data_IF_713754005750
#
_entry.id   IF_713754005750
#
_cell.length_a   1.000
_cell.length_b   1.000
_cell.length_c   1.000
_cell.angle_alpha   90.00
_cell.angle_beta   90.00
_cell.angle_gamma   90.00
#
_symmetry.space_group_name_H-M   'P 1'
#
loop_
_entity.id
_entity.type
_entity.pdbx_description
1 polymer ?
#
# COMPACT_ATOMS: atom_id res chain seq x y z
N UNK A 1 -10.10 -5.42 -22.61
CA UNK A 1 -9.85 -4.34 -22.39
C UNK A 1 -9.88 -4.30 -20.71
N UNK A 2 -11.46 -4.05 -20.20
CA UNK A 2 -11.86 -3.54 -19.15
C UNK A 2 -11.31 -4.64 -17.83
N UNK A 3 -11.17 -6.11 -18.25
CA UNK A 3 -10.51 -7.13 -17.10
C UNK A 3 -9.43 -6.60 -16.92
N UNK A 4 -8.79 -6.60 -17.91
CA UNK A 4 -7.56 -6.41 -18.04
C UNK A 4 -6.88 -5.33 -17.28
N UNK A 5 -7.69 -4.22 -17.66
CA UNK A 5 -7.36 -3.05 -16.87
C UNK A 5 -7.70 -3.02 -15.41
N UNK A 6 -8.43 -3.78 -14.83
CA UNK A 6 -9.28 -4.10 -14.04
C UNK A 6 -8.00 -4.50 -12.74
N UNK A 7 -7.47 -5.99 -13.66
CA UNK A 7 -6.32 -6.88 -13.02
C UNK A 7 -5.27 -5.92 -12.81
N UNK A 8 -4.99 -4.99 -13.25
CA UNK A 8 -3.60 -3.71 -13.54
C UNK A 8 -4.14 -2.68 -12.59
N UNK A 9 -4.77 -2.24 -11.76
CA UNK A 9 -5.49 -2.12 -10.42
C UNK A 9 -6.22 -0.28 -10.91
N UNK A 10 -6.48 -0.45 -12.32
CA UNK A 10 -7.52 0.78 -12.32
C UNK A 10 -8.89 0.47 -12.10
N UNK A 11 -9.50 1.60 -12.06
CA UNK A 11 -10.83 1.61 -11.54
C UNK A 11 -11.79 1.92 -11.83
N UNK A 12 -13.03 1.48 -11.53
CA UNK A 12 -13.85 1.67 -13.12
C UNK A 12 -14.17 2.79 -13.67
N UNK A 13 -13.82 4.13 -12.75
CA UNK A 13 -14.18 5.67 -13.63
C UNK A 13 -12.65 5.65 -14.50
N UNK A 14 -11.61 5.42 -14.30
CA UNK A 14 -10.53 5.25 -15.08
C UNK A 14 -11.04 4.69 -16.43
N UNK A 15 -11.17 3.59 -16.39
CA UNK A 15 -12.39 2.95 -17.49
C UNK A 15 -13.06 3.13 -18.74
N UNK A 16 -13.96 3.95 -18.03
CA UNK A 16 -14.61 4.64 -18.04
C UNK A 16 -14.27 5.71 -19.26
N UNK A 17 -13.39 7.02 -18.55
CA UNK A 17 -12.92 7.48 -19.26
C UNK A 17 -11.78 7.06 -20.62
N UNK A 18 -11.23 6.12 -20.74
CA UNK A 18 -10.80 5.57 -21.37
C UNK A 18 -11.43 4.92 -22.67
N UNK A 19 -12.61 4.60 -22.18
CA UNK A 19 -13.67 4.09 -23.52
C UNK A 19 -14.41 5.48 -23.78
N UNK A 20 -14.54 6.43 -23.36
CA UNK A 20 -14.98 7.48 -23.83
C UNK A 20 -14.39 8.14 -25.19
N UNK A 21 -12.83 8.00 -25.13
CA UNK A 21 -12.02 8.18 -26.23
C UNK A 21 -12.20 7.38 -26.99
N UNK A 22 -11.94 6.24 -26.86
CA UNK A 22 -12.08 5.25 -27.87
C UNK A 22 -13.57 5.17 -29.26
N UNK A 23 -14.76 5.72 -27.99
CA UNK A 23 -16.16 5.75 -29.02
C UNK A 23 -15.81 6.73 -29.89
N UNK A 24 -15.29 7.65 -29.27
CA UNK A 24 -14.73 8.91 -30.00
C UNK A 24 -13.98 8.80 -31.38
N UNK A 25 -13.60 7.20 -31.76
CA UNK A 25 -12.66 7.01 -32.91
C UNK A 25 -11.25 7.39 -33.04
N UNK A 26 -10.60 7.89 -31.56
CA UNK A 26 -9.54 7.50 -31.24
C UNK A 26 -8.64 6.37 -29.89
N UNK A 27 -7.50 6.35 -30.38
CA UNK A 27 -6.52 6.12 -29.89
C UNK A 27 -6.19 6.32 -28.33
N UNK A 28 -7.00 5.60 -27.04
CA UNK A 28 -6.24 6.23 -25.90
C UNK A 28 -5.08 5.42 -25.00
N UNK A 29 -4.10 5.42 -26.23
CA UNK A 29 -3.12 4.85 -25.42
C UNK A 29 -2.18 5.71 -24.53
N UNK A 30 -2.42 7.22 -25.40
CA UNK A 30 -1.41 8.12 -24.21
C UNK A 30 -2.32 8.50 -22.76
N UNK A 31 -3.04 8.17 -22.63
CA UNK A 31 -4.33 7.85 -21.03
C UNK A 31 -3.67 6.81 -20.40
N UNK A 32 -3.85 5.50 -21.24
CA UNK A 32 -3.89 4.59 -20.43
C UNK A 32 -1.94 4.10 -20.04
N UNK A 33 -1.10 4.70 -20.93
CA UNK A 33 0.06 4.53 -20.46
C UNK A 33 -0.01 5.60 -19.22
N UNK A 34 -0.74 6.95 -19.20
CA UNK A 34 -0.55 7.79 -17.90
C UNK A 34 -0.64 7.16 -16.63
N UNK A 35 -1.88 6.57 -16.80
CA UNK A 35 -2.65 5.73 -15.30
C UNK A 35 -1.88 4.42 -15.14
N UNK A 36 -0.84 3.75 -16.07
CA UNK A 36 -0.41 2.88 -15.72
C UNK A 36 1.07 3.07 -14.96
N UNK A 37 1.51 4.51 -15.24
CA UNK A 37 3.05 5.47 -14.62
C UNK A 37 2.48 5.14 -13.17
N UNK A 38 1.24 6.20 -13.11
CA UNK A 38 0.92 6.29 -12.19
C UNK A 38 0.44 5.28 -10.41
N UNK A 39 -0.43 4.32 -11.52
CA UNK A 39 -0.27 2.94 -10.96
C UNK A 39 0.93 2.36 -10.29
N UNK A 40 2.17 2.30 -11.11
CA UNK A 40 3.56 1.89 -11.28
C UNK A 40 3.97 2.98 -8.98
N UNK A 41 3.79 3.89 -9.46
CA UNK A 41 4.28 4.91 -8.41
C UNK A 41 3.78 4.66 -7.01
N UNK A 42 1.87 4.51 -6.99
CA UNK A 42 1.47 4.11 -5.63
C UNK A 42 1.62 2.66 -5.24
N UNK A 43 2.09 2.15 -6.13
CA UNK A 43 2.51 0.65 -5.97
C UNK A 43 4.16 0.65 -5.32
N UNK A 44 4.87 1.57 -5.53
CA UNK A 44 6.55 1.60 -5.12
C UNK A 44 6.54 2.27 -3.71
N UNK A 45 5.25 3.57 -3.38
CA UNK A 45 5.27 3.98 -2.77
C UNK A 45 4.65 3.16 -1.38
N UNK A 46 3.48 2.28 -1.92
CA UNK A 46 2.97 1.12 -0.86
C UNK A 46 4.15 0.01 -0.33
N UNK A 47 4.48 -0.30 -1.38
CA UNK A 47 6.18 -0.84 -0.89
C UNK A 47 6.51 -0.28 0.21
N UNK A 48 7.41 0.62 0.13
CA UNK A 48 8.18 1.11 0.97
C UNK A 48 7.38 1.75 2.18
N UNK A 49 6.25 1.65 2.33
CA UNK A 49 5.43 2.11 3.62
C UNK A 49 4.69 0.75 4.30
N UNK A 50 5.05 -0.15 3.47
CA UNK A 50 4.74 -1.91 3.92
C UNK A 50 6.58 -2.32 4.42
N UNK A 51 7.68 -1.87 3.99
CA UNK A 51 8.82 -2.07 4.18
C UNK A 51 9.15 -1.30 5.62
N UNK A 52 8.98 -0.29 6.08
CA UNK A 52 8.87 0.43 7.03
C UNK A 52 8.32 0.14 7.72
N UNK A 53 6.97 -0.28 8.22
CA UNK A 53 6.14 -1.18 8.77
C UNK A 53 6.81 -2.64 9.04
N UNK A 54 7.47 -3.13 8.18
CA UNK A 54 7.85 -4.72 8.21
C UNK A 54 8.89 -4.42 9.45
N UNK A 55 10.11 -3.40 8.97
CA UNK A 55 11.38 -2.84 9.98
C UNK A 55 10.86 -3.18 10.92
N UNK A 56 9.68 -2.04 11.74
CA UNK A 56 9.47 -1.30 12.84
C UNK A 56 8.61 -2.30 13.62
N UNK A 57 8.26 -3.62 12.98
CA UNK A 57 7.65 -4.48 13.61
C UNK A 57 9.11 -5.61 14.38
N UNK A 58 10.06 -5.97 13.40
CA UNK A 58 11.23 -6.54 13.61
C UNK A 58 11.59 -6.26 14.45
N UNK A 59 11.57 -4.81 14.28
CA UNK A 59 12.25 -4.40 16.19
C UNK A 59 11.19 -4.46 17.28
N UNK A 60 10.40 -3.94 17.65
CA UNK A 60 9.49 -4.74 18.32
C UNK A 60 10.09 -6.16 18.63
N UNK A 61 10.14 -6.68 17.80
CA UNK A 61 9.70 -8.42 17.93
C UNK A 61 11.42 -9.24 18.34
N UNK A 62 12.34 -7.81 17.39
CA UNK A 62 13.64 -8.22 18.33
C UNK A 62 13.70 -7.71 20.06
N UNK A 63 13.37 -7.18 20.73
CA UNK A 63 13.53 -6.49 21.82
C UNK A 63 12.11 -7.26 22.48
N UNK A 64 11.37 -8.24 21.87
CA UNK A 64 10.70 -9.04 23.05
C UNK A 64 10.83 -9.47 23.83
N UNK A 65 9.83 -9.42 25.32
CA UNK A 65 10.14 -10.09 26.31
C UNK A 65 8.82 -10.60 26.75
N UNK A 66 8.87 -11.95 26.97
CA UNK A 66 7.46 -12.48 27.04
C UNK A 66 7.20 -12.51 28.82
N UNK A 67 8.21 -12.25 29.61
CA UNK A 67 8.37 -11.85 31.34
C UNK A 67 9.10 -10.80 31.42
N UNK A 68 8.29 -9.77 31.17
CA UNK A 68 8.72 -8.11 31.37
C UNK A 68 8.68 -8.07 33.04
N UNK A 69 9.80 -7.56 33.45
CA UNK A 69 10.14 -6.99 34.71
C UNK A 69 8.08 -6.47 35.21
N UNK A 70 8.01 -6.74 36.68
CA UNK A 70 6.62 -6.43 37.55
C UNK A 70 6.56 -4.93 37.75
N UNK A 71 7.61 -4.31 37.53
CA UNK A 71 7.55 -2.74 37.70
C UNK A 71 6.61 -2.05 36.84
N UNK A 72 6.67 -3.11 35.32
CA UNK A 72 7.01 -2.30 33.70
C UNK A 72 4.82 -2.86 33.92
N UNK A 73 5.27 -4.27 34.08
CA UNK A 73 3.38 -4.71 34.26
C UNK A 73 2.52 -3.88 35.26
N UNK A 74 2.98 -3.11 36.15
CA UNK A 74 1.91 -2.45 36.96
C UNK A 74 1.88 -1.07 36.19
N UNK A 75 2.55 -1.06 35.23
CA UNK A 75 2.18 0.63 34.69
C UNK A 75 2.09 0.85 33.34
N UNK A 76 1.95 -0.78 32.61
CA UNK A 76 1.89 -0.55 30.88
C UNK A 76 1.08 -1.46 31.06
N UNK A 77 0.29 -1.21 29.63
CA UNK A 77 -0.54 -2.59 28.74
C UNK A 77 0.08 -4.06 28.83
N UNK A 78 0.78 -3.41 27.75
CA UNK A 78 2.10 -4.11 27.00
C UNK A 78 3.76 -3.28 26.99
N UNK A 79 4.52 -3.51 28.06
CA UNK A 79 5.57 -2.98 27.50
C UNK A 79 6.64 -3.54 26.01
N UNK A 80 6.43 -4.30 25.29
CA UNK A 80 6.74 -4.42 24.61
C UNK A 80 6.52 -3.62 22.97
N UNK A 81 5.40 -3.10 23.71
CA UNK A 81 4.67 -2.13 22.20
C UNK A 81 4.79 -0.60 22.71
N UNK A 82 4.95 -0.14 23.79
CA UNK A 82 4.95 1.09 24.37
C UNK A 82 6.83 1.32 23.87
N UNK A 83 6.28 2.85 23.76
CA UNK A 83 7.92 3.72 23.58
C UNK A 83 8.23 3.69 25.20
N UNK A 84 9.47 3.60 25.09
CA UNK A 84 9.97 3.52 26.49
C UNK A 84 10.31 5.19 26.61
#
# INVERSE_FOLDING_TARGET
>A
FIKRAQSLGLNLTEIEETLAIHDAGELPCGMVKQRLVNKKEEIAQQIEALEILQSELQGILSGWQEKPPAELVARTICPNIQPQ
#
